data_IF_195517391061
#
_entry.id   IF_195517391061
#
_cell.length_a   1.000
_cell.length_b   1.000
_cell.length_c   1.000
_cell.angle_alpha   90.00
_cell.angle_beta   90.00
_cell.angle_gamma   90.00
#
_symmetry.space_group_name_H-M   'P 1'
#
loop_
_entity.id
_entity.type
_entity.pdbx_description
1 polymer ?
#
# COMPACT_ATOMS: atom_id res chain seq x y z
N UNK A 1 13.91 -20.74 7.18
CA UNK A 1 12.11 -20.18 7.34
C UNK A 1 12.75 -19.64 6.07
N UNK A 2 11.29 -19.28 5.23
CA UNK A 2 11.59 -19.08 3.70
C UNK A 2 11.35 -17.36 3.72
N UNK A 3 12.20 -16.47 3.31
CA UNK A 3 11.65 -14.99 3.53
C UNK A 3 10.72 -14.60 2.41
N UNK A 4 9.68 -14.78 2.63
CA UNK A 4 8.43 -14.03 1.62
C UNK A 4 8.91 -12.68 1.61
N UNK A 5 9.31 -12.76 -0.34
CA UNK A 5 9.76 -11.31 -0.62
C UNK A 5 7.95 -10.89 -0.62
N UNK A 6 8.27 -9.52 -0.37
CA UNK A 6 6.84 -8.38 -0.70
C UNK A 6 6.12 -8.79 -2.21
N UNK A 7 5.55 -9.11 -2.52
CA UNK A 7 5.08 -8.93 -4.40
C UNK A 7 3.93 -7.97 -4.11
N UNK A 8 3.59 -7.17 -4.92
CA UNK A 8 2.82 -6.31 -5.62
C UNK A 8 1.72 -7.59 -6.09
N UNK A 9 0.68 -7.60 -6.06
CA UNK A 9 -0.56 -8.32 -6.44
C UNK A 9 -1.42 -7.60 -7.80
N UNK A 10 -2.12 -8.12 -8.36
CA UNK A 10 -2.22 -7.63 -9.79
C UNK A 10 -4.03 -6.92 -9.23
N UNK A 11 -4.52 -5.70 -9.39
CA UNK A 11 -5.37 -5.07 -9.12
C UNK A 11 -7.00 -5.23 -10.25
N UNK A 12 -7.41 -6.16 -9.58
CA UNK A 12 -8.72 -7.14 -10.54
C UNK A 12 -9.68 -6.08 -11.46
N UNK A 13 -9.25 -4.62 -11.19
CA UNK A 13 -10.45 -3.62 -11.94
C UNK A 13 -11.14 -4.23 -12.26
N UNK A 14 -12.56 -4.80 -11.75
CA UNK A 14 -13.52 -5.18 -12.09
C UNK A 14 -14.53 -4.31 -12.60
N UNK A 15 -14.17 -2.73 -12.85
CA UNK A 15 -15.12 -1.93 -13.65
C UNK A 15 -14.30 -1.10 -14.58
N UNK A 16 -13.07 -1.24 -15.23
CA UNK A 16 -12.01 -0.86 -15.80
C UNK A 16 -12.29 0.43 -15.62
N UNK A 17 -11.05 1.37 -16.29
CA UNK A 17 -10.85 2.46 -15.93
C UNK A 17 -9.87 2.94 -14.82
N UNK A 18 -9.43 2.19 -13.75
CA UNK A 18 -8.85 2.32 -12.39
C UNK A 18 -7.91 2.54 -12.98
N UNK A 19 -6.86 3.80 -12.23
CA UNK A 19 -5.39 4.17 -12.72
C UNK A 19 -4.70 2.84 -11.64
N UNK A 20 -5.14 2.39 -10.94
CA UNK A 20 -4.45 1.27 -10.04
C UNK A 20 -4.20 0.16 -11.10
N UNK A 21 -3.11 -0.48 -10.93
CA UNK A 21 -2.18 -1.16 -11.54
C UNK A 21 -1.47 -2.74 -10.98
N UNK A 22 -1.50 -2.33 -9.81
CA UNK A 22 -1.14 -3.39 -8.41
C UNK A 22 -1.11 -3.11 -7.04
N UNK A 23 -1.50 -3.92 -5.90
CA UNK A 23 -1.29 -3.47 -5.07
C UNK A 23 -0.42 -4.69 -3.82
N UNK A 24 0.19 -4.45 -2.75
CA UNK A 24 0.49 -4.79 -1.84
C UNK A 24 0.34 -4.30 -0.18
N UNK A 25 -0.45 -5.53 1.01
CA UNK A 25 -0.56 -5.21 2.12
C UNK A 25 0.65 -6.07 2.79
N UNK A 26 1.36 -5.08 3.60
CA UNK A 26 2.41 -5.16 4.35
C UNK A 26 2.13 -4.40 5.84
N UNK A 27 1.37 -5.76 6.80
CA UNK A 27 0.76 -5.26 8.09
C UNK A 27 0.24 -3.82 7.59
N UNK A 28 0.25 -3.01 8.71
CA UNK A 28 0.18 -1.21 8.62
C UNK A 28 0.27 -0.42 7.26
N UNK A 29 0.81 -1.45 6.54
CA UNK A 29 1.06 -0.46 5.06
C UNK A 29 0.61 -1.33 3.81
N UNK A 30 -0.27 -0.11 3.37
CA UNK A 30 -0.95 -0.49 1.60
C UNK A 30 -0.28 0.33 0.66
N UNK A 31 0.52 -0.16 -0.53
CA UNK A 31 1.22 -0.02 -1.41
C UNK A 31 0.44 -0.30 -2.45
N UNK A 32 0.52 1.07 -3.11
CA UNK A 32 -0.47 1.12 -4.65
C UNK A 32 0.80 1.45 -5.46
N UNK A 33 0.45 0.92 -6.41
CA UNK A 33 1.48 0.88 -7.89
C UNK A 33 0.08 1.42 -8.99
N UNK A 34 0.16 2.76 -9.33
CA UNK A 34 -0.85 3.32 -10.37
C UNK A 34 -0.06 3.01 -11.61
N UNK A 35 -0.69 3.54 -12.75
CA UNK A 35 -0.60 3.19 -14.10
C UNK A 35 0.55 4.03 -14.76
N UNK A 36 0.85 5.12 -13.90
CA UNK A 36 2.22 6.10 -14.12
C UNK A 36 3.85 5.20 -13.88
N UNK A 37 3.46 3.99 -13.01
CA UNK A 37 4.59 3.27 -12.78
C UNK A 37 4.71 3.09 -11.09
N UNK A 38 4.43 4.71 -10.49
CA UNK A 38 4.86 5.06 -9.73
C UNK A 38 4.14 4.20 -8.24
N UNK A 39 4.60 3.88 -6.71
CA UNK A 39 4.33 3.05 -6.05
C UNK A 39 3.84 4.05 -4.44
N UNK A 40 3.14 3.85 -4.37
CA UNK A 40 2.65 4.71 -3.03
C UNK A 40 2.19 3.90 -1.92
N UNK A 41 3.46 4.49 -0.58
CA UNK A 41 3.12 3.27 0.45
C UNK A 41 2.04 4.27 1.00
N UNK A 42 0.71 3.97 1.78
CA UNK A 42 0.12 4.39 2.65
C UNK A 42 0.30 3.56 4.11
N UNK A 43 0.55 4.50 5.31
CA UNK A 43 0.38 3.69 6.51
C UNK A 43 -0.47 4.04 7.33
N UNK A 44 -1.42 3.14 8.06
CA UNK A 44 -2.44 3.22 8.98
C UNK A 44 -2.39 4.01 10.08
N UNK A 45 -0.87 4.88 10.22
CA UNK A 45 -1.23 6.03 11.58
C UNK A 45 -1.17 7.21 10.50
N UNK A 46 -0.93 7.10 9.38
CA UNK A 46 -0.90 8.85 8.70
C UNK A 46 -1.95 8.69 7.77
N UNK A 47 -2.76 7.84 7.58
CA UNK A 47 -4.33 7.86 7.09
C UNK A 47 -5.10 8.07 8.01
N UNK A 48 -5.02 7.23 9.09
CA UNK A 48 -6.04 6.47 9.89
C UNK A 48 -6.85 4.96 9.64
N UNK A 49 -7.18 4.42 11.03
CA UNK A 49 -7.70 3.32 10.70
C UNK A 49 -9.00 3.08 9.57
N UNK A 50 -9.75 3.32 9.72
CA UNK A 50 -11.33 3.43 9.30
C UNK A 50 -10.63 3.76 8.06
N UNK A 51 -10.03 4.46 7.50
CA UNK A 51 -9.56 4.99 5.80
C UNK A 51 -8.75 4.00 5.26
N UNK A 52 -7.87 3.59 5.88
CA UNK A 52 -7.25 2.88 5.50
C UNK A 52 -7.73 1.02 5.69
N UNK A 53 -8.57 0.58 6.34
CA UNK A 53 -9.26 -0.42 6.21
C UNK A 53 -10.33 -0.64 5.34
N UNK A 54 -10.95 0.60 4.77
CA UNK A 54 -11.45 0.75 4.04
C UNK A 54 -10.78 0.65 2.24
N UNK A 55 -9.32 1.16 2.43
CA UNK A 55 -8.90 1.08 1.44
C UNK A 55 -8.35 -0.33 1.01
N UNK A 56 -7.76 -1.05 2.24
CA UNK A 56 -7.75 -2.28 1.94
C UNK A 56 -8.99 -3.24 1.52
N UNK A 57 -9.84 -3.20 2.15
CA UNK A 57 -11.07 -3.49 1.29
C UNK A 57 -11.37 -3.28 0.17
N UNK A 58 -11.40 -2.39 -0.36
CA UNK A 58 -11.48 -1.87 -2.46
C UNK A 58 -10.21 -2.34 -2.96
N UNK A 59 -8.77 -2.68 -2.19
CA UNK A 59 -7.89 -3.66 -3.12
C UNK A 59 -8.11 -5.04 -3.04
N UNK A 60 -8.32 -5.65 -1.87
CA UNK A 60 -8.95 -6.98 -1.98
C UNK A 60 -10.28 -7.49 -2.83
N UNK A 61 -11.46 -6.84 -3.20
CA UNK A 61 -12.46 -6.47 -3.39
C UNK A 61 -12.27 -6.37 -4.97
N UNK A 62 -10.82 -5.61 -5.76
CA UNK A 62 -10.61 -5.21 -7.22
C UNK A 62 -11.71 -4.53 -7.30
N UNK A 63 -12.45 -3.56 -6.69
CA UNK A 63 -13.18 -2.20 -7.47
C UNK A 63 -13.14 -1.29 -5.99
N UNK A 64 -13.08 0.31 -6.98
CA UNK A 64 -13.07 1.00 -6.23
C UNK A 64 -12.21 1.76 -5.61
N UNK A 65 -10.71 1.55 -5.64
CA UNK A 65 -9.57 1.71 -4.80
C UNK A 65 -8.92 2.98 -5.20
N UNK A 66 -8.92 3.01 -6.67
CA UNK A 66 -8.49 4.39 -7.48
C UNK A 66 -9.52 5.54 -6.92
N UNK A 67 -10.99 5.05 -6.62
CA UNK A 67 -11.51 6.05 -5.65
C UNK A 67 -11.67 6.82 -4.62
N UNK A 68 -11.03 5.70 -4.05
CA UNK A 68 -10.83 5.66 -2.38
C UNK A 68 -9.25 6.50 -2.00
N UNK A 69 -8.25 6.12 -2.86
CA UNK A 69 -7.34 6.56 -2.57
C UNK A 69 -7.43 7.98 -3.24
N UNK A 70 -7.90 8.19 -4.34
CA UNK A 70 -8.09 10.32 -4.19
C UNK A 70 -8.75 10.63 -3.64
N UNK A 71 -10.13 10.27 -2.85
CA UNK A 71 -10.85 10.73 -2.17
C UNK A 71 -10.39 10.96 -0.89
N UNK A 72 -10.05 10.06 -0.27
CA UNK A 72 -9.41 9.37 1.19
C UNK A 72 -8.08 9.74 1.60
N UNK A 73 -7.30 9.03 0.80
CA UNK A 73 -5.55 9.30 0.76
C UNK A 73 -5.03 10.17 0.58
N UNK A 74 -5.79 10.23 -0.87
CA UNK A 74 -4.67 11.72 -1.46
C UNK A 74 -3.23 11.73 -1.44
N UNK A 75 -1.93 12.76 -0.86
CA UNK A 75 -1.54 13.51 -0.54
C UNK A 75 -1.02 12.98 0.96
N UNK A 76 -1.42 11.85 1.60
CA UNK A 76 -1.04 11.41 2.84
C UNK A 76 -0.34 9.91 2.71
N UNK A 77 0.30 9.91 1.64
CA UNK A 77 1.13 9.12 1.73
C UNK A 77 2.48 9.04 2.40
N UNK A 78 3.71 8.01 3.18
CA UNK A 78 4.65 8.01 3.85
C UNK A 78 5.28 7.96 2.57
N UNK A 79 5.44 7.43 1.39
CA UNK A 79 6.92 7.23 0.41
C UNK A 79 5.93 7.14 -0.38
N UNK A 80 6.96 7.91 -1.67
CA UNK A 80 6.60 7.42 -2.76
C UNK A 80 7.90 7.37 -3.71
N UNK A 81 7.71 5.66 -4.35
CA UNK A 81 8.58 4.92 -5.33
C UNK A 81 8.34 5.28 -6.56
N UNK A 82 9.59 5.44 -7.58
CA UNK A 82 9.81 6.12 -8.68
C UNK A 82 8.65 4.68 -9.51
N UNK A 83 9.02 3.71 -9.15
CA UNK A 83 8.59 2.43 -9.77
C UNK A 83 8.66 1.10 -8.79
N UNK A 84 8.06 -0.27 -9.66
CA UNK A 84 7.83 -1.25 -8.68
C UNK A 84 9.14 -1.52 -8.19
N UNK A 85 10.03 -2.03 -8.95
CA UNK A 85 11.65 -1.87 -8.38
C UNK A 85 12.26 -1.49 -7.61
N UNK A 86 12.20 0.06 -7.18
CA UNK A 86 12.47 0.56 -6.14
C UNK A 86 11.54 0.17 -5.09
N UNK A 87 10.31 0.16 -5.49
CA UNK A 87 9.88 -0.44 -4.25
C UNK A 87 9.81 -1.89 -3.62
N UNK A 88 10.03 -2.44 -4.46
CA UNK A 88 10.98 -4.11 -4.03
C UNK A 88 12.21 -4.26 -3.62
N UNK A 89 12.95 -3.17 -3.51
CA UNK A 89 14.08 -3.10 -3.16
C UNK A 89 13.99 -2.34 -1.87
N UNK A 90 13.29 -1.55 -1.74
CA UNK A 90 13.11 -0.75 -0.20
C UNK A 90 12.43 -2.05 0.76
N UNK A 91 11.10 -2.64 -0.02
CA UNK A 91 11.02 -3.18 1.24
C UNK A 91 11.40 -4.71 1.35
N UNK A 92 12.23 -5.05 0.44
CA UNK A 92 13.19 -6.55 0.45
C UNK A 92 14.10 -6.30 1.86
N UNK A 93 14.68 -5.06 1.78
CA UNK A 93 15.70 -4.66 3.09
C UNK A 93 14.71 -4.71 4.37
N UNK A 94 13.58 -4.14 4.18
CA UNK A 94 12.50 -3.34 5.18
C UNK A 94 12.23 -4.88 5.77
N UNK A 95 12.36 -6.03 5.82
CA UNK A 95 11.33 -7.49 5.81
C UNK A 95 11.31 -7.93 7.44
N UNK A 96 12.13 -6.69 7.98
CA UNK A 96 12.50 -7.67 9.43
C UNK A 96 12.99 -5.93 10.15
N UNK A 97 11.84 -5.39 11.04
CA UNK A 97 11.51 -5.89 12.12
C UNK A 97 10.07 -5.04 12.65
N UNK A 98 9.05 -5.75 11.66
CA UNK A 98 7.87 -5.48 12.79
C UNK A 98 7.42 -5.91 14.14
N UNK A 99 8.72 -6.50 14.73
CA UNK A 99 8.48 -6.64 16.51
C UNK A 99 9.46 -5.67 16.47
N UNK A 100 9.31 -4.32 16.85
CA UNK A 100 9.75 -3.19 18.01
C UNK A 100 8.89 -2.37 18.20
N UNK A 101 8.75 -2.13 19.20
CA UNK A 101 7.67 -0.84 20.30
C UNK A 101 6.95 -0.10 19.74
N UNK A 102 5.84 -0.02 20.00
CA UNK A 102 4.92 1.36 20.76
C UNK A 102 5.78 1.50 21.65
N UNK A 103 6.70 2.37 21.69
CA UNK A 103 7.03 3.16 22.88
C UNK A 103 5.62 4.16 23.09
N UNK A 104 5.27 3.82 23.89
CA UNK A 104 4.26 4.67 25.08
C UNK A 104 5.10 6.11 25.18
N UNK A 105 5.09 7.28 25.06
CA UNK A 105 5.72 8.24 25.29
C UNK A 105 4.70 9.52 26.72
N UNK A 106 5.37 9.67 28.13
CA UNK A 106 4.59 9.93 28.84
C UNK A 106 3.57 11.36 28.88
#
# INVERSE_FOLDING_TARGET
>A
MRRLSPTLQAYGNRHGGSGVRAFAILGDTLSVEFVDGAVYDYRRRDVGARRFDAACAAARTGRGLSTCVSRHLRDRFAIRHANRADWARAHRDNAAPSARRTSSKP
#
